data_IF_106748024621
#
_entry.id   IF_106748024621
#
_cell.length_a   1.000
_cell.length_b   1.000
_cell.length_c   1.000
_cell.angle_alpha   90.00
_cell.angle_beta   90.00
_cell.angle_gamma   90.00
#
_symmetry.space_group_name_H-M   'P 1'
#
loop_
_entity.id
_entity.type
_entity.pdbx_description
1 polymer ?
#
# COMPACT_ATOMS: atom_id res chain seq x y z
N UNK A 1 -0.94 -10.70 11.05
CA UNK A 1 0.13 -11.90 11.04
C UNK A 1 0.72 -11.52 9.65
N UNK A 2 2.22 -12.00 9.32
CA UNK A 2 2.68 -11.53 8.36
C UNK A 2 2.53 -12.83 7.77
N UNK A 3 2.82 -12.66 6.18
CA UNK A 3 2.98 -13.77 5.53
C UNK A 3 4.27 -13.93 4.82
N UNK A 4 4.91 -15.00 4.76
CA UNK A 4 5.98 -15.00 4.03
C UNK A 4 6.23 -16.52 3.12
N UNK A 5 6.69 -15.56 2.43
CA UNK A 5 7.54 -17.03 1.19
C UNK A 5 8.61 -17.89 1.50
N UNK A 6 8.20 -19.03 1.03
CA UNK A 6 8.62 -20.33 0.90
C UNK A 6 8.97 -20.76 -0.33
N UNK A 7 10.67 -21.41 -0.96
CA UNK A 7 10.38 -22.48 -1.93
C UNK A 7 11.14 -23.54 -1.43
N UNK A 8 10.15 -24.75 -2.06
CA UNK A 8 10.25 -26.32 -1.83
C UNK A 8 11.87 -26.22 -2.34
N UNK A 9 13.06 -26.74 -1.92
CA UNK A 9 14.46 -27.49 -1.98
C UNK A 9 14.32 -28.30 -2.51
N UNK A 10 14.90 -28.86 -4.17
CA UNK A 10 15.31 -29.62 -4.96
C UNK A 10 16.54 -30.33 -4.76
N UNK A 11 16.90 -31.41 -4.89
CA UNK A 11 17.76 -32.43 -4.55
C UNK A 11 18.70 -31.90 -5.14
N UNK A 12 18.70 -31.30 -6.14
CA UNK A 12 20.06 -30.31 -6.69
C UNK A 12 20.40 -29.29 -5.68
N UNK A 13 19.64 -28.61 -5.01
CA UNK A 13 19.84 -27.35 -3.35
C UNK A 13 19.41 -26.28 -4.37
N UNK A 14 18.17 -26.28 -5.57
CA UNK A 14 17.64 -25.16 -6.57
C UNK A 14 16.33 -25.15 -5.79
N UNK A 15 16.02 -23.67 -6.11
CA UNK A 15 14.55 -23.25 -5.18
C UNK A 15 13.71 -24.15 -6.84
N UNK A 16 12.61 -24.75 -6.44
CA UNK A 16 11.67 -25.16 -6.93
C UNK A 16 10.02 -24.10 -6.79
N UNK A 17 9.47 -24.96 -6.26
CA UNK A 17 7.62 -23.76 -6.04
C UNK A 17 7.87 -23.39 -4.72
N UNK A 18 7.47 -21.67 -5.08
CA UNK A 18 7.41 -20.91 -4.22
C UNK A 18 5.89 -20.94 -3.75
N UNK A 19 5.63 -20.68 -2.62
CA UNK A 19 4.33 -21.01 -1.67
C UNK A 19 4.57 -19.92 -0.27
N UNK A 20 3.24 -19.68 -0.38
CA UNK A 20 3.05 -18.34 0.99
C UNK A 20 2.14 -18.77 2.33
N UNK A 21 2.80 -18.41 3.23
CA UNK A 21 2.21 -18.90 4.53
C UNK A 21 2.00 -17.99 5.54
N UNK A 22 1.23 -17.12 5.99
CA UNK A 22 0.97 -16.76 7.10
C UNK A 22 1.21 -17.54 8.19
N UNK A 23 2.61 -16.25 8.77
CA UNK A 23 3.04 -16.94 10.20
C UNK A 23 3.28 -16.14 11.01
N UNK A 24 3.71 -16.16 12.69
CA UNK A 24 3.67 -15.18 13.61
C UNK A 24 5.27 -14.84 13.35
N UNK A 25 5.70 -13.54 13.63
CA UNK A 25 7.06 -12.81 13.36
C UNK A 25 7.96 -13.66 14.49
N UNK A 26 7.41 -14.46 15.49
CA UNK A 26 8.51 -14.85 16.92
C UNK A 26 8.47 -16.35 16.24
N UNK A 27 7.53 -17.05 15.68
CA UNK A 27 7.79 -18.56 15.43
C UNK A 27 8.60 -18.75 14.27
N UNK A 28 9.83 -20.14 14.95
CA UNK A 28 10.57 -20.42 13.94
C UNK A 28 10.50 -20.73 12.56
N UNK A 29 11.25 -20.39 11.72
CA UNK A 29 11.33 -20.62 10.04
C UNK A 29 11.32 -22.15 9.69
N UNK A 30 10.01 -21.98 8.88
CA UNK A 30 9.75 -23.38 8.26
C UNK A 30 10.96 -24.30 7.90
N UNK A 31 10.89 -25.51 8.04
CA UNK A 31 11.95 -26.32 7.40
C UNK A 31 11.23 -27.27 6.23
N UNK A 32 9.85 -27.39 6.50
CA UNK A 32 9.17 -28.52 6.01
C UNK A 32 8.07 -27.93 5.12
N UNK A 33 7.75 -28.57 4.11
CA UNK A 33 6.69 -27.95 3.39
C UNK A 33 5.25 -28.74 4.07
N UNK A 34 4.35 -27.65 4.96
CA UNK A 34 3.19 -28.49 5.59
C UNK A 34 2.18 -29.56 4.73
N UNK A 35 2.06 -29.42 3.84
CA UNK A 35 1.51 -30.45 2.86
C UNK A 35 2.14 -31.61 2.08
N UNK A 36 2.95 -31.25 1.84
CA UNK A 36 4.20 -32.23 1.11
C UNK A 36 5.39 -32.77 1.36
N UNK A 37 5.89 -32.56 2.71
CA UNK A 37 6.83 -32.82 3.80
C UNK A 37 8.13 -32.18 3.55
N UNK A 38 8.18 -31.72 2.06
CA UNK A 38 9.72 -31.41 0.91
C UNK A 38 10.24 -30.29 2.43
N UNK A 39 11.74 -30.16 1.90
CA UNK A 39 12.70 -29.46 2.63
C UNK A 39 11.75 -28.21 2.37
N UNK A 40 12.02 -27.32 2.48
CA UNK A 40 11.53 -25.61 2.09
C UNK A 40 12.77 -24.72 2.40
N UNK A 41 12.84 -23.64 2.40
CA UNK A 41 13.90 -22.69 2.72
C UNK A 41 13.07 -21.20 2.60
N UNK A 42 12.98 -20.12 3.59
CA UNK A 42 12.47 -19.06 3.48
C UNK A 42 13.57 -18.27 2.87
N UNK A 43 12.40 -17.56 1.50
CA UNK A 43 13.01 -16.45 0.73
C UNK A 43 12.85 -14.94 1.14
N UNK A 44 13.87 -14.75 1.37
CA UNK A 44 13.74 -12.72 1.71
C UNK A 44 13.41 -12.43 0.42
N UNK A 45 12.00 -11.40 0.81
CA UNK A 45 11.40 -10.77 0.08
C UNK A 45 11.36 -8.97 0.55
N UNK A 46 10.75 -8.41 -0.35
CA UNK A 46 10.85 -7.08 -0.16
C UNK A 46 9.64 -6.87 0.63
N UNK A 47 9.76 -5.91 1.66
CA UNK A 47 8.92 -5.33 2.65
C UNK A 47 7.38 -4.92 1.51
N UNK A 48 6.36 -5.19 1.54
CA UNK A 48 5.28 -5.10 1.39
C UNK A 48 4.72 -3.20 1.84
N UNK A 49 5.51 -2.48 1.30
CA UNK A 49 5.38 -0.91 1.72
C UNK A 49 3.61 -0.09 0.91
N UNK A 50 3.03 0.55 1.80
CA UNK A 50 1.72 0.88 1.32
C UNK A 50 2.03 2.08 0.98
N UNK A 51 2.62 2.44 -0.28
CA UNK A 51 3.15 3.58 -0.98
C UNK A 51 2.59 4.50 -1.74
N UNK A 52 0.98 3.61 -2.64
CA UNK A 52 0.60 4.41 -3.52
C UNK A 52 -1.21 4.28 -3.21
N UNK A 53 -1.10 3.33 -2.53
CA UNK A 53 -2.66 3.03 -2.36
C UNK A 53 -3.14 2.56 -0.48
N UNK A 54 -2.40 3.95 -0.19
CA UNK A 54 -3.05 4.05 1.84
C UNK A 54 -3.38 5.08 2.08
N UNK A 55 -3.94 5.34 3.27
CA UNK A 55 -5.14 6.60 3.50
C UNK A 55 -3.63 7.67 3.52
N UNK A 56 -2.14 7.65 4.32
CA UNK A 56 -1.60 8.38 3.96
C UNK A 56 -0.71 9.21 2.69
N UNK A 57 -0.73 7.77 2.12
CA UNK A 57 -1.08 8.55 0.45
C UNK A 57 -1.80 9.12 -0.31
N UNK A 58 -2.78 8.46 -0.33
CA UNK A 58 -4.05 9.08 -1.04
C UNK A 58 -3.95 10.74 0.30
N UNK A 59 -3.79 10.94 1.49
CA UNK A 59 -3.48 12.38 1.97
C UNK A 59 -3.40 12.93 1.37
N UNK A 60 -1.62 12.91 0.71
CA UNK A 60 -0.89 13.50 0.38
C UNK A 60 -0.93 14.59 -0.95
N UNK A 61 -1.26 13.13 -1.63
CA UNK A 61 -2.27 13.02 -2.92
C UNK A 61 -3.01 14.34 -3.08
N UNK A 62 -3.99 14.61 -2.66
CA UNK A 62 -5.45 15.07 -2.18
C UNK A 62 -5.03 16.56 -1.41
N UNK A 63 -3.70 16.29 -0.73
CA UNK A 63 -3.45 17.77 -0.07
C UNK A 63 -3.83 18.60 -1.16
N UNK A 64 -4.16 20.67 -1.00
CA UNK A 64 -4.03 21.60 -1.03
C UNK A 64 -3.14 21.92 -1.90
N UNK A 65 -1.26 21.46 -1.50
CA UNK A 65 -0.63 22.38 -2.23
C UNK A 65 -0.15 21.16 -3.39
N UNK A 66 -0.87 19.79 -3.55
CA UNK A 66 -0.07 18.93 -4.32
C UNK A 66 -1.09 19.09 -5.69
N UNK A 67 -2.89 19.70 -5.11
CA UNK A 67 -3.63 19.50 -6.33
C UNK A 67 -3.28 21.29 -6.90
N UNK A 68 -2.94 22.50 -5.62
CA UNK A 68 -2.41 23.55 -6.97
C UNK A 68 -1.31 23.40 -7.79
N UNK A 69 -0.20 22.75 -7.51
CA UNK A 69 1.02 21.71 -8.19
C UNK A 69 0.62 21.22 -9.52
N UNK A 70 -0.32 20.72 -9.51
CA UNK A 70 -1.06 19.93 -10.51
C UNK A 70 -2.17 20.56 -11.58
N UNK A 71 -2.52 22.10 -10.75
CA UNK A 71 -3.18 22.70 -11.55
C UNK A 71 -5.04 22.66 -11.52
N UNK A 72 -5.49 21.74 -10.09
CA UNK A 72 -6.70 21.84 -10.18
C UNK A 72 -7.17 22.53 -8.70
N UNK A 73 -8.43 22.80 -9.13
CA UNK A 73 -8.94 23.84 -7.91
C UNK A 73 -9.82 23.54 -7.17
N UNK A 74 -9.62 23.68 -6.20
CA UNK A 74 -10.46 22.69 -4.57
C UNK A 74 -11.25 23.84 -3.94
N UNK A 75 -12.14 23.62 -3.73
CA UNK A 75 -13.47 24.33 -2.87
C UNK A 75 -13.87 23.36 -1.75
N UNK A 76 -14.49 24.27 -0.54
CA UNK A 76 -14.93 24.04 0.70
C UNK A 76 -16.06 24.30 0.32
N UNK A 77 -16.99 23.95 1.51
CA UNK A 77 -18.11 24.48 1.67
C UNK A 77 -18.39 25.63 3.08
N UNK A 78 -18.51 26.64 3.08
CA UNK A 78 -18.30 27.45 3.89
C UNK A 78 -19.89 27.48 4.48
N UNK A 79 -20.78 27.69 3.93
CA UNK A 79 -22.12 27.35 4.53
C UNK A 79 -23.28 28.34 3.23
N UNK A 80 -24.34 28.34 3.79
CA UNK A 80 -25.13 28.75 2.65
C UNK A 80 -25.18 28.99 1.23
N UNK A 81 -24.60 27.52 0.85
CA UNK A 81 -24.90 27.72 -0.33
C UNK A 81 -23.31 28.51 -0.90
N UNK A 82 -22.34 28.87 -0.13
CA UNK A 82 -21.14 29.56 -0.53
C UNK A 82 -20.20 28.50 -0.17
N UNK A 83 -18.60 28.08 -1.23
CA UNK A 83 -17.76 27.33 -0.89
C UNK A 83 -16.86 28.69 -1.15
N UNK A 84 -15.27 28.62 -0.46
CA UNK A 84 -14.10 28.94 -0.37
C UNK A 84 -13.30 27.95 -1.43
N UNK A 85 -12.43 29.12 -2.17
CA UNK A 85 -11.26 28.01 -2.81
C UNK A 85 -10.36 27.92 -1.51
N UNK A 86 -9.46 26.65 -1.76
CA UNK A 86 -8.56 26.15 -0.81
C UNK A 86 -7.38 25.88 -1.77
N UNK A 87 -7.43 25.50 -2.71
CA UNK A 87 -6.21 25.48 -4.10
C UNK A 87 -6.63 26.26 -5.68
N UNK A 88 -5.75 26.09 -6.06
CA UNK A 88 -6.11 26.44 -7.67
C UNK A 88 -5.95 28.19 -7.47
N UNK A 89 -6.41 28.34 -9.05
CA UNK A 89 -6.46 29.80 -9.34
C UNK A 89 -7.68 30.63 -9.77
N UNK A 90 -8.74 29.80 -8.98
CA UNK A 90 -10.32 30.12 -9.50
C UNK A 90 -10.76 31.34 -8.61
N UNK A 91 -11.72 31.77 -8.94
CA UNK A 91 -12.40 33.17 -7.47
C UNK A 91 -12.19 32.37 -6.32
N UNK A 92 -11.94 33.31 -5.67
CA UNK A 92 -11.78 33.31 -4.02
C UNK A 92 -13.44 32.32 -3.18
N UNK A 93 -14.54 33.03 -3.93
CA UNK A 93 -15.83 32.45 -3.43
C UNK A 93 -16.36 32.04 -4.56
N UNK A 94 -17.40 30.62 -5.03
CA UNK A 94 -18.50 30.68 -5.62
C UNK A 94 -19.68 30.26 -4.51
N UNK A 95 -20.46 30.85 -5.18
CA UNK A 95 -22.19 30.79 -4.45
C UNK A 95 -22.95 29.91 -5.47
N UNK A 96 -23.82 29.14 -4.74
CA UNK A 96 -25.12 28.57 -5.66
C UNK A 96 -26.14 29.70 -5.71
N UNK A 97 -26.35 30.10 -6.98
CA UNK A 97 -27.57 31.02 -7.54
C UNK A 97 -28.90 30.37 -6.91
#
# INVERSE_FOLDING_TARGET
MPTYVYAVVNEDGSDGEYFEVVQKMSDPTLTTHPESDKPVRRVPTLPNLPLTHSDAAEKTKMSNKNLDRMGFTKYEKSGDGFYEKKAGKGPDVISRD
#
